data_IF_052429079786
#
_entry.id   IF_052429079786
#
_cell.length_a   1.000
_cell.length_b   1.000
_cell.length_c   1.000
_cell.angle_alpha   90.00
_cell.angle_beta   90.00
_cell.angle_gamma   90.00
#
_symmetry.space_group_name_H-M   'P 1'
#
loop_
_entity.id
_entity.type
_entity.pdbx_description
1 polymer ?
#
# COMPACT_ATOMS: atom_id res chain seq x y z
N UNK A 1 -59.00 41.16 -41.15
CA UNK A 1 -58.95 39.86 -40.57
C UNK A 1 -58.18 39.97 -39.75
N UNK A 2 -58.53 39.54 -38.19
CA UNK A 2 -57.99 39.54 -37.41
C UNK A 2 -56.84 37.72 -37.03
N UNK A 3 -55.28 38.04 -37.36
CA UNK A 3 -54.77 36.75 -36.93
C UNK A 3 -54.13 36.39 -35.89
N UNK A 4 -55.16 35.74 -34.97
CA UNK A 4 -55.33 35.40 -33.56
C UNK A 4 -53.44 34.85 -33.37
N UNK A 5 -53.06 35.28 -32.09
CA UNK A 5 -51.44 34.51 -31.71
C UNK A 5 -51.65 33.45 -31.20
N UNK A 6 -51.30 32.34 -31.53
CA UNK A 6 -51.34 30.94 -30.88
C UNK A 6 -49.64 31.34 -29.66
N UNK A 7 -50.18 31.54 -28.64
CA UNK A 7 -49.35 30.97 -27.08
C UNK A 7 -48.83 29.69 -27.15
N UNK A 8 -48.28 28.85 -27.32
CA UNK A 8 -48.02 27.42 -26.26
C UNK A 8 -48.03 27.25 -24.83
N UNK A 9 -48.23 26.60 -23.89
CA UNK A 9 -48.42 26.32 -22.77
C UNK A 9 -46.77 26.38 -22.49
N UNK A 10 -46.45 27.14 -21.65
CA UNK A 10 -45.42 27.55 -21.20
C UNK A 10 -45.06 26.55 -19.61
N UNK A 11 -46.27 26.05 -19.12
CA UNK A 11 -46.34 24.89 -18.02
C UNK A 11 -45.36 24.02 -18.56
N UNK A 12 -45.08 23.07 -19.51
CA UNK A 12 -44.90 21.97 -19.59
C UNK A 12 -43.88 22.01 -20.82
N UNK A 13 -43.51 23.52 -20.90
CA UNK A 13 -41.50 23.20 -21.03
C UNK A 13 -40.76 23.92 -19.89
N UNK A 14 -41.34 24.27 -18.95
CA UNK A 14 -41.09 24.52 -17.74
C UNK A 14 -40.83 23.04 -16.85
N UNK A 15 -41.76 22.37 -17.01
CA UNK A 15 -41.73 20.73 -15.95
C UNK A 15 -40.64 20.20 -16.83
N UNK A 16 -40.62 20.02 -18.25
CA UNK A 16 -39.38 19.25 -18.76
C UNK A 16 -37.93 19.92 -18.41
N UNK A 17 -37.91 21.09 -18.39
CA UNK A 17 -36.99 21.89 -17.63
C UNK A 17 -36.63 21.48 -16.02
N UNK A 18 -37.05 21.50 -15.32
CA UNK A 18 -37.23 21.14 -13.99
C UNK A 18 -36.84 19.69 -13.94
N UNK A 19 -37.26 18.45 -14.71
CA UNK A 19 -37.19 17.10 -14.57
C UNK A 19 -35.44 17.03 -15.27
N UNK A 20 -35.40 17.41 -16.47
CA UNK A 20 -34.09 17.36 -16.82
C UNK A 20 -32.96 18.29 -15.68
N UNK A 21 -33.40 19.16 -15.21
CA UNK A 21 -32.37 19.63 -14.47
C UNK A 21 -31.95 18.94 -12.87
N UNK A 22 -33.12 18.29 -12.95
CA UNK A 22 -32.98 17.19 -11.69
C UNK A 22 -32.54 16.21 -12.02
N UNK A 23 -32.42 15.26 -13.49
CA UNK A 23 -31.86 14.28 -13.83
C UNK A 23 -30.56 14.72 -13.93
N UNK A 24 -29.98 15.76 -14.21
CA UNK A 24 -28.77 16.22 -14.60
C UNK A 24 -27.72 16.13 -12.98
N UNK A 25 -28.99 16.93 -12.12
CA UNK A 25 -28.18 16.90 -11.03
C UNK A 25 -28.23 15.81 -9.98
N UNK A 26 -28.70 14.48 -10.41
CA UNK A 26 -28.53 13.23 -10.06
C UNK A 26 -27.25 12.39 -10.31
N UNK A 27 -27.43 12.79 -12.23
CA UNK A 27 -26.16 12.41 -12.40
C UNK A 27 -24.89 12.91 -12.14
N UNK A 28 -25.01 14.04 -11.62
CA UNK A 28 -23.65 14.60 -10.91
C UNK A 28 -23.43 14.29 -9.57
N UNK A 29 -24.18 13.61 -8.73
CA UNK A 29 -24.22 13.45 -7.56
C UNK A 29 -23.47 12.25 -7.32
N UNK A 30 -24.00 11.12 -8.82
CA UNK A 30 -23.35 9.59 -9.03
C UNK A 30 -21.77 9.63 -9.54
N UNK A 31 -21.52 10.65 -10.47
CA UNK A 31 -20.06 10.86 -10.54
C UNK A 31 -19.31 10.98 -9.62
N UNK A 32 -19.87 12.21 -8.80
CA UNK A 32 -19.17 12.64 -7.31
C UNK A 32 -18.66 11.87 -6.31
N UNK A 33 -19.86 10.66 -6.35
CA UNK A 33 -19.80 9.90 -5.29
C UNK A 33 -19.03 8.43 -5.83
N UNK A 34 -18.45 8.07 -7.37
CA UNK A 34 -17.83 7.50 -7.81
C UNK A 34 -16.44 7.93 -7.92
N UNK A 35 -16.25 8.73 -7.98
CA UNK A 35 -14.74 9.69 -8.21
C UNK A 35 -14.33 9.54 -6.30
N UNK A 36 -15.13 9.92 -5.58
CA UNK A 36 -14.85 10.25 -4.04
C UNK A 36 -14.67 8.50 -3.67
N UNK A 37 -15.66 7.59 -4.25
CA UNK A 37 -15.08 6.15 -3.93
C UNK A 37 -13.56 5.54 -3.98
N UNK A 38 -13.43 6.30 -5.74
CA UNK A 38 -12.22 5.81 -6.37
C UNK A 38 -11.03 6.37 -5.50
N UNK A 39 -11.04 7.71 -5.47
CA UNK A 39 -9.82 8.55 -4.49
C UNK A 39 -10.28 7.49 -3.04
N UNK A 40 -10.88 7.46 -2.33
CA UNK A 40 -10.86 6.73 -0.99
C UNK A 40 -10.06 5.51 -1.13
N UNK A 41 -10.17 4.87 -2.21
CA UNK A 41 -9.97 3.38 -2.23
C UNK A 41 -8.28 3.37 -2.52
N UNK A 42 -8.10 4.81 -2.94
CA UNK A 42 -6.41 4.48 -3.28
C UNK A 42 -5.34 4.78 -2.53
N UNK A 43 -6.05 5.07 -1.12
CA UNK A 43 -5.86 5.52 0.11
C UNK A 43 -5.06 4.39 0.82
N UNK A 44 -5.57 2.99 0.53
CA UNK A 44 -5.77 1.90 1.41
C UNK A 44 -3.67 1.41 1.02
N UNK A 45 -2.85 1.10 2.03
CA UNK A 45 -1.93 0.93 2.04
C UNK A 45 -1.75 -0.31 1.49
N UNK A 46 -0.75 -0.15 -0.06
CA UNK A 46 -0.64 -1.32 -0.79
C UNK A 46 0.69 -1.85 -0.60
N UNK A 47 1.64 -1.43 0.31
CA UNK A 47 2.75 -1.86 0.70
C UNK A 47 2.85 -3.72 1.06
N UNK A 48 1.79 -4.04 1.68
CA UNK A 48 2.16 -5.27 2.59
C UNK A 48 1.48 -6.23 1.73
N UNK A 49 0.25 -5.76 0.91
CA UNK A 49 -0.75 -6.88 -0.08
C UNK A 49 0.34 -7.17 -1.13
N UNK A 50 1.20 -5.88 -1.66
CA UNK A 50 1.95 -5.73 -2.65
C UNK A 50 2.75 -6.97 -2.76
N UNK A 51 3.45 -6.04 -1.89
CA UNK A 51 4.97 -7.63 -0.95
C UNK A 51 4.58 -9.29 -1.14
N UNK A 52 3.30 -9.75 -0.30
CA UNK A 52 3.02 -10.92 -0.01
C UNK A 52 2.76 -11.43 -1.61
N UNK A 53 1.74 -11.06 -2.63
CA UNK A 53 1.55 -10.92 -4.06
C UNK A 53 2.77 -11.44 -4.64
N UNK A 54 3.63 -10.59 -4.39
CA UNK A 54 5.18 -10.57 -5.27
C UNK A 54 5.74 -12.39 -4.34
N UNK A 55 5.56 -12.06 -3.62
CA UNK A 55 6.89 -13.55 -2.57
C UNK A 55 6.28 -14.51 -2.57
N UNK A 56 5.08 -14.62 -2.95
CA UNK A 56 4.27 -16.08 -3.34
C UNK A 56 4.40 -16.45 -4.70
N UNK A 57 5.24 -15.67 -5.76
CA UNK A 57 5.80 -16.06 -7.07
C UNK A 57 6.94 -16.83 -6.77
N UNK A 58 7.82 -16.89 -5.66
CA UNK A 58 8.66 -17.92 -5.36
C UNK A 58 8.74 -18.94 -4.48
N UNK A 59 8.63 -20.35 -4.87
CA UNK A 59 8.23 -21.36 -3.96
C UNK A 59 9.29 -21.34 -2.74
N UNK A 60 9.20 -21.77 -1.70
CA UNK A 60 10.03 -22.50 -0.46
C UNK A 60 10.05 -21.16 0.14
N UNK A 61 9.69 -20.10 0.29
CA UNK A 61 9.85 -18.88 1.07
C UNK A 61 7.88 -18.73 2.02
N UNK A 62 8.52 -18.86 3.11
CA UNK A 62 7.40 -17.92 4.17
C UNK A 62 6.52 -16.36 4.08
N UNK A 63 6.17 -15.97 3.04
CA UNK A 63 5.85 -14.81 2.70
C UNK A 63 5.73 -13.55 3.88
N UNK A 64 4.76 -14.73 4.89
CA UNK A 64 4.22 -13.52 6.17
C UNK A 64 5.69 -13.03 7.00
N UNK A 65 5.91 -14.57 7.22
CA UNK A 65 7.53 -14.40 7.65
C UNK A 65 8.99 -13.31 7.00
N UNK A 66 8.68 -13.24 5.89
CA UNK A 66 9.24 -12.05 4.84
C UNK A 66 9.10 -11.18 5.19
N UNK A 67 8.11 -10.72 5.26
CA UNK A 67 7.02 -9.53 5.22
C UNK A 67 7.59 -8.50 6.94
N UNK A 68 7.39 -9.87 8.00
CA UNK A 68 7.46 -9.30 9.27
C UNK A 68 8.78 -9.19 9.68
N UNK A 69 10.05 -9.75 8.56
CA UNK A 69 11.10 -9.57 9.40
C UNK A 69 11.89 -8.44 8.28
N UNK A 70 11.15 -7.83 7.08
CA UNK A 70 11.42 -6.86 6.28
C UNK A 70 10.82 -5.35 7.13
N UNK A 71 9.31 -5.51 7.37
CA UNK A 71 8.68 -4.52 8.29
C UNK A 71 9.66 -4.30 9.57
N UNK A 72 10.25 -4.87 10.16
CA UNK A 72 11.34 -4.66 11.51
C UNK A 72 12.26 -4.04 11.37
N UNK A 73 13.00 -3.74 10.04
CA UNK A 73 13.93 -2.89 9.78
C UNK A 73 13.59 -1.40 9.82
N UNK A 74 12.34 -1.03 9.43
CA UNK A 74 12.24 0.70 9.43
C UNK A 74 11.04 1.28 10.50
N UNK A 75 9.78 -0.34 10.47
CA UNK A 75 9.24 0.54 11.71
C UNK A 75 9.46 0.96 13.00
N UNK A 76 8.80 2.34 13.31
CA UNK A 76 8.83 2.93 14.61
C UNK A 76 10.08 3.73 14.55
N UNK A 77 10.89 3.96 13.60
CA UNK A 77 12.37 4.67 13.10
C UNK A 77 12.15 5.91 12.83
N UNK A 78 13.08 6.81 12.58
CA UNK A 78 13.18 7.86 12.37
C UNK A 78 13.28 7.39 10.74
N UNK A 79 13.01 8.01 9.69
CA UNK A 79 12.93 7.49 8.01
C UNK A 79 14.30 8.27 7.63
N UNK A 80 14.95 9.04 8.41
CA UNK A 80 16.25 9.19 8.21
C UNK A 80 16.91 8.77 8.62
N UNK A 81 16.96 7.92 9.65
CA UNK A 81 18.01 6.91 10.78
C UNK A 81 17.68 5.57 10.88
N UNK A 82 17.47 5.19 9.67
CA UNK A 82 17.54 3.87 9.16
C UNK A 82 18.57 2.67 8.85
N UNK A 83 19.56 2.26 9.78
CA UNK A 83 21.14 1.69 9.43
C UNK A 83 20.54 0.62 8.16
N UNK A 84 21.82 0.30 7.28
CA UNK A 84 21.73 -0.32 6.29
C UNK A 84 21.75 -1.76 7.05
N UNK A 85 22.00 -2.04 8.02
CA UNK A 85 22.32 -3.21 8.78
C UNK A 85 21.07 -4.04 9.31
N UNK A 86 20.21 -2.82 9.70
CA UNK A 86 18.86 -3.07 10.03
C UNK A 86 17.83 -3.61 8.64
N UNK A 87 18.98 -4.37 7.69
CA UNK A 87 18.20 -4.98 6.70
C UNK A 87 18.78 -6.39 6.48
N UNK A 88 19.52 -6.51 7.41
CA UNK A 88 20.30 -7.92 7.26
C UNK A 88 19.86 -8.89 7.46
N UNK A 89 18.46 -8.93 8.41
CA UNK A 89 17.88 -10.39 8.71
C UNK A 89 16.93 -11.02 7.50
N UNK A 90 16.46 -9.45 7.04
CA UNK A 90 16.09 -9.56 5.54
C UNK A 90 16.43 -10.38 4.05
N UNK A 91 17.78 -9.38 4.11
CA UNK A 91 18.69 -10.23 3.64
C UNK A 91 19.26 -11.20 3.16
N UNK A 92 19.36 -12.38 4.44
CA UNK A 92 19.85 -13.19 4.76
C UNK A 92 18.92 -14.19 4.86
N UNK A 93 17.44 -13.82 5.05
CA UNK A 93 16.32 -14.66 4.63
C UNK A 93 16.37 -15.17 3.29
N UNK A 94 17.20 -14.34 2.41
CA UNK A 94 16.33 -14.83 1.16
C UNK A 94 18.53 -14.37 -0.01
N UNK A 95 19.16 -15.36 0.76
CA UNK A 95 20.63 -15.23 0.15
C UNK A 95 20.46 -15.08 -1.59
N UNK A 96 21.10 -13.80 -2.08
CA UNK A 96 21.45 -13.76 -3.51
C UNK A 96 22.12 -15.25 -3.78
N UNK A 97 21.78 -16.16 -4.42
CA UNK A 97 22.62 -17.30 -4.36
C UNK A 97 23.30 -16.80 -5.78
N UNK A 98 24.70 -16.67 -5.71
CA UNK A 98 25.59 -16.34 -6.84
C UNK A 98 25.39 -18.00 -8.01
N UNK A 99 24.39 -17.91 -9.27
CA UNK A 99 24.50 -18.53 -10.69
C UNK A 99 25.47 -18.75 -10.80
N UNK A 100 26.84 -19.00 -10.20
CA UNK A 100 28.32 -18.63 -10.35
C UNK A 100 28.96 -19.82 -10.79
N UNK A 101 29.03 -21.05 -11.80
CA UNK A 101 29.31 -21.79 -12.39
C UNK A 101 29.08 -22.44 -14.00
N UNK A 102 29.50 -21.89 -15.15
CA UNK A 102 28.81 -22.03 -16.52
C UNK A 102 29.39 -22.82 -16.71
N UNK A 103 30.73 -24.33 -16.45
CA UNK A 103 31.01 -25.38 -16.51
C UNK A 103 30.15 -26.53 -15.85
N UNK A 104 29.46 -26.66 -15.08
CA UNK A 104 28.51 -27.33 -14.45
C UNK A 104 27.14 -27.35 -14.50
N UNK A 105 26.59 -26.52 -14.66
CA UNK A 105 24.72 -26.24 -14.32
C UNK A 105 24.56 -25.65 -16.48
N UNK A 106 24.12 -25.96 -17.37
CA UNK A 106 23.36 -25.33 -18.57
C UNK A 106 22.32 -24.38 -18.34
N UNK A 107 21.91 -24.11 -16.96
CA UNK A 107 20.94 -23.52 -16.33
C UNK A 107 21.54 -21.88 -16.33
N UNK A 108 22.44 -21.52 -15.92
CA UNK A 108 23.05 -20.74 -15.38
C UNK A 108 22.75 -19.41 -15.60
N UNK A 109 21.91 -18.37 -14.79
CA UNK A 109 22.20 -16.57 -14.89
C UNK A 109 23.63 -15.88 -14.50
N UNK A 110 23.68 -15.11 -15.20
CA UNK A 110 24.71 -14.11 -15.37
C UNK A 110 24.04 -12.80 -14.34
N UNK A 111 24.38 -12.55 -13.55
CA UNK A 111 24.02 -11.17 -12.86
C UNK A 111 23.89 -9.76 -13.53
N UNK A 112 23.04 -8.88 -13.52
CA UNK A 112 23.20 -7.97 -14.92
C UNK A 112 22.57 -6.63 -14.02
N UNK A 113 23.43 -5.73 -14.15
CA UNK A 113 23.15 -4.48 -13.63
C UNK A 113 22.80 -3.47 -14.54
N UNK A 114 22.43 -2.14 -13.80
CA UNK A 114 21.54 -1.16 -14.78
C UNK A 114 21.87 -0.22 -14.21
N UNK A 115 21.78 1.31 -15.14
CA UNK A 115 21.46 2.78 -14.12
C UNK A 115 20.90 2.97 -15.33
N UNK A 116 19.64 3.66 -14.89
CA UNK A 116 18.88 4.65 -15.65
C UNK A 116 18.19 4.23 -16.91
N UNK A 117 18.65 2.79 -17.27
CA UNK A 117 18.29 1.59 -17.89
C UNK A 117 17.34 0.77 -17.89
N UNK A 118 16.63 0.27 -16.68
CA UNK A 118 15.54 -0.51 -16.37
C UNK A 118 15.47 -1.42 -17.22
N UNK A 119 14.01 -0.60 -17.97
CA UNK A 119 13.30 -1.30 -18.84
C UNK A 119 14.25 -1.88 -20.35
N UNK A 120 15.01 -1.13 -20.32
CA UNK A 120 15.89 -1.67 -21.79
C UNK A 120 16.29 -3.00 -21.26
N UNK A 121 17.18 -3.10 -20.21
CA UNK A 121 17.58 -4.34 -19.48
C UNK A 121 16.52 -5.55 -19.51
N UNK A 122 15.69 -5.25 -19.04
CA UNK A 122 14.62 -6.20 -18.61
C UNK A 122 13.94 -6.57 -20.06
N UNK A 123 13.86 -5.63 -21.13
CA UNK A 123 13.68 -6.36 -22.85
C UNK A 123 14.94 -7.38 -22.78
N UNK A 124 16.05 -6.88 -22.50
CA UNK A 124 16.89 -7.62 -23.26
C UNK A 124 17.21 -9.15 -21.95
N UNK A 125 16.59 -9.15 -21.03
CA UNK A 125 17.36 -9.90 -20.32
C UNK A 125 16.27 -11.21 -20.24
N UNK A 126 15.20 -10.76 -20.28
CA UNK A 126 13.69 -11.63 -20.57
C UNK A 126 13.62 -12.59 -22.12
N UNK A 127 14.19 -12.04 -23.39
CA UNK A 127 14.77 -12.52 -24.13
C UNK A 127 16.09 -13.80 -24.10
N UNK A 128 16.46 -13.38 -22.99
CA UNK A 128 17.58 -13.79 -22.68
C UNK A 128 17.93 -14.91 -21.72
N UNK A 129 17.50 -16.14 -21.86
CA UNK A 129 18.39 -17.22 -20.37
C UNK A 129 19.59 -16.98 -19.86
N UNK A 130 20.36 -16.11 -20.29
CA UNK A 130 22.16 -16.37 -19.23
C UNK A 130 22.00 -14.82 -18.85
N UNK A 131 20.95 -14.29 -18.44
CA UNK A 131 20.72 -12.91 -18.02
C UNK A 131 20.09 -12.94 -16.57
N UNK A 132 19.72 -12.16 -15.48
CA UNK A 132 19.08 -11.77 -14.25
C UNK A 132 19.51 -10.37 -14.45
N UNK A 133 18.77 -9.85 -13.69
CA UNK A 133 18.82 -8.75 -13.07
C UNK A 133 18.62 -8.76 -11.18
N UNK A 134 18.47 -7.25 -10.34
CA UNK A 134 18.41 -7.56 -9.44
C UNK A 134 16.95 -7.92 -8.36
N UNK A 135 16.48 -6.79 -9.40
CA UNK A 135 14.71 -6.85 -9.65
C UNK A 135 14.14 -8.36 -9.75
N UNK A 136 14.64 -9.48 -10.22
CA UNK A 136 14.18 -11.11 -10.98
C UNK A 136 14.27 -11.64 -9.58
N UNK A 137 15.34 -11.67 -8.60
CA UNK A 137 15.26 -12.11 -7.50
C UNK A 137 14.38 -11.77 -6.75
N UNK A 138 14.28 -12.52 -5.32
CA UNK A 138 12.97 -12.93 -4.39
C UNK A 138 13.05 -10.92 -3.51
N UNK A 139 14.28 -10.79 -3.37
CA UNK A 139 14.28 -9.34 -2.32
C UNK A 139 14.19 -8.14 -3.34
N UNK A 140 14.64 -8.00 -4.52
CA UNK A 140 14.05 -7.07 -5.75
C UNK A 140 12.83 -7.42 -6.14
N UNK A 141 12.34 -7.96 -6.41
CA UNK A 141 11.03 -8.57 -6.58
C UNK A 141 9.86 -8.02 -5.58
N UNK A 142 10.30 -8.38 -4.58
CA UNK A 142 8.89 -7.96 -3.77
C UNK A 142 9.01 -6.27 -3.13
N UNK A 143 10.26 -5.71 -3.37
CA UNK A 143 10.60 -3.94 -3.21
C UNK A 143 10.24 -3.37 -4.34
N UNK A 144 10.27 -4.16 -5.67
CA UNK A 144 10.65 -3.41 -6.66
C UNK A 144 9.61 -2.12 -6.93
N UNK A 145 9.78 -0.83 -7.48
CA UNK A 145 9.25 0.36 -7.52
C UNK A 145 8.15 0.45 -6.48
N UNK A 146 8.37 -0.15 -5.37
CA UNK A 146 8.09 0.55 -4.05
C UNK A 146 9.05 1.62 -3.20
N UNK A 147 7.74 1.85 -2.15
CA UNK A 147 8.37 3.19 -1.56
C UNK A 147 7.57 2.74 0.00
N UNK A 148 8.80 3.01 1.38
CA UNK A 148 8.16 2.76 2.57
C UNK A 148 9.15 4.00 3.52
N UNK A 149 9.04 3.77 4.32
CA UNK A 149 9.24 4.98 5.09
C UNK A 149 8.79 4.20 6.94
N UNK A 150 9.62 4.79 8.04
CA UNK A 150 9.44 4.00 8.97
C UNK A 150 8.79 5.72 9.91
N UNK A 151 7.76 5.92 11.11
CA UNK A 151 7.75 6.87 11.88
C UNK A 151 8.15 6.68 13.33
N UNK A 152 9.11 7.35 14.06
CA UNK A 152 9.48 7.00 15.22
C UNK A 152 8.73 7.40 16.13
N UNK A 153 8.21 6.71 17.38
CA UNK A 153 6.92 6.30 18.20
C UNK A 153 5.71 5.99 17.10
N UNK A 154 6.05 5.53 15.73
CA UNK A 154 4.64 4.75 15.03
C UNK A 154 5.30 3.53 15.44
N UNK A 155 5.30 2.90 16.59
CA UNK A 155 5.44 1.46 16.92
C UNK A 155 3.91 0.86 17.12
N UNK A 156 3.12 -0.14 16.00
CA UNK A 156 2.40 -0.43 16.38
C UNK A 156 2.70 -1.53 18.05
N UNK A 157 3.34 -1.21 18.78
CA UNK A 157 3.80 -2.60 19.90
C UNK A 157 4.43 -1.62 21.01
N UNK A 158 3.47 -1.23 21.63
CA UNK A 158 4.02 -0.77 23.08
C UNK A 158 4.61 -2.19 23.60
N UNK A 159 5.82 -1.75 24.52
CA UNK A 159 6.36 -2.94 25.38
C UNK A 159 6.98 -2.69 26.37
N UNK A 160 6.72 -3.73 27.46
CA UNK A 160 7.05 -2.99 28.85
C UNK A 160 5.60 -2.55 29.58
N UNK A 161 5.71 -1.49 30.39
CA UNK A 161 4.27 -1.32 31.20
C UNK A 161 3.92 -0.14 30.47
N UNK A 162 2.49 0.25 29.92
CA UNK A 162 2.16 1.14 28.89
C UNK A 162 1.03 2.20 30.07
N UNK A 163 1.70 3.37 30.30
CA UNK A 163 0.88 4.09 31.00
C UNK A 163 -0.28 5.31 29.99
N UNK A 164 -1.26 5.19 29.95
CA UNK A 164 -2.19 6.20 29.68
C UNK A 164 -2.99 7.45 29.86
N UNK A 165 -2.75 8.93 29.86
CA UNK A 165 -3.59 9.99 30.58
C UNK A 165 -5.08 10.26 29.58
N UNK A 166 -5.85 10.42 30.70
CA UNK A 166 -7.06 10.65 30.17
C UNK A 166 -7.93 11.63 31.26
N UNK A 167 -8.54 12.34 30.00
CA UNK A 167 -9.07 13.51 30.70
C UNK A 167 -10.56 13.59 31.99
N UNK A 168 -10.25 13.65 33.29
CA UNK A 168 -11.71 13.77 34.13
C UNK A 168 -12.40 14.72 34.63
N UNK A 169 -12.07 15.48 33.36
CA UNK A 169 -13.42 16.80 33.82
C UNK A 169 -14.43 16.00 32.59
N UNK A 170 -14.32 15.71 31.96
CA UNK A 170 -15.39 14.51 31.05
C UNK A 170 -16.18 13.49 31.83
N UNK A 171 -17.79 13.14 31.70
CA UNK A 171 -18.46 11.93 31.76
C UNK A 171 -17.83 10.71 31.36
N UNK A 172 -16.87 10.70 30.03
CA UNK A 172 -17.09 9.26 29.74
C UNK A 172 -15.21 9.43 29.36
N UNK A 173 -14.06 9.54 30.46
CA UNK A 173 -12.71 9.73 30.30
C UNK A 173 -12.11 8.67 29.17
N UNK A 174 -12.65 7.24 29.22
CA UNK A 174 -12.11 6.34 28.41
C UNK A 174 -13.24 5.70 27.45
N UNK A 175 -13.56 6.38 25.98
CA UNK A 175 -14.54 6.45 25.21
C UNK A 175 -13.70 5.15 24.16
N UNK A 176 -15.16 4.14 23.72
CA UNK A 176 -14.83 3.06 22.79
C UNK A 176 -14.59 3.61 21.49
N UNK A 177 -14.92 4.56 21.21
CA UNK A 177 -14.96 5.12 19.72
C UNK A 177 -13.65 6.01 19.74
N UNK A 178 -12.82 6.41 20.70
CA UNK A 178 -11.16 6.77 20.35
C UNK A 178 -10.59 5.95 19.87
N UNK A 179 -9.51 6.96 19.24
CA UNK A 179 -8.14 6.17 19.01
C UNK A 179 -7.50 5.05 19.91
N UNK A 180 -7.26 5.82 21.03
CA UNK A 180 -7.09 4.69 21.90
C UNK A 180 -8.13 3.12 22.04
N UNK A 181 -9.00 3.39 22.27
CA UNK A 181 -9.79 2.58 22.46
C UNK A 181 -10.06 1.31 21.56
N UNK A 182 -10.77 2.29 20.41
CA UNK A 182 -10.59 0.90 19.09
C UNK A 182 -9.60 0.92 18.08
N UNK A 183 -8.23 1.29 18.16
CA UNK A 183 -7.36 1.09 17.41
C UNK A 183 -5.70 0.65 18.89
N UNK A 184 -5.53 1.43 18.90
CA UNK A 184 -4.16 1.54 20.01
C UNK A 184 -4.50 0.45 21.23
N UNK A 185 -4.97 0.29 21.79
CA UNK A 185 -5.69 -0.71 22.81
C UNK A 185 -5.57 -1.92 22.45
N UNK A 186 -6.86 -2.34 21.44
CA UNK A 186 -6.56 -3.92 21.09
C UNK A 186 -5.23 -4.32 19.88
N UNK A 187 -4.39 -3.28 19.59
CA UNK A 187 -2.78 -3.93 19.36
C UNK A 187 -1.68 -4.14 20.49
N UNK A 188 -2.25 -4.12 22.20
CA UNK A 188 -1.50 -4.56 22.65
C UNK A 188 -1.24 -6.18 22.90
N UNK A 189 -0.06 -6.56 22.93
CA UNK A 189 -0.23 -8.18 23.01
C UNK A 189 1.08 -8.42 24.06
N UNK A 190 0.26 -9.50 24.90
CA UNK A 190 0.88 -10.50 25.89
C UNK A 190 1.90 -11.53 25.32
N UNK A 191 3.45 -11.49 25.93
CA UNK A 191 3.45 -10.99 27.15
C UNK A 191 4.80 -9.94 26.70
N UNK A 192 4.48 -8.94 25.17
CA UNK A 192 5.14 -8.14 25.22
C UNK A 192 5.08 -6.50 25.83
N UNK A 193 3.56 -6.26 26.09
CA UNK A 193 3.05 -5.26 27.03
C UNK A 193 2.53 -6.20 28.18
N UNK A 194 2.92 -5.56 29.42
CA UNK A 194 2.35 -5.47 30.78
C UNK A 194 1.62 -4.82 31.30
N UNK A 195 0.31 -5.62 31.63
CA UNK A 195 -0.59 -4.87 32.61
C UNK A 195 -0.44 -5.24 33.62
#
# INVERSE_FOLDING_TARGET
MEHREYRPPEKRRRRRCIILSVVALLLLLIIVAVVLGLSLRQNTNKLKPTFIARCQEFKGYDCEKMWDVFEQAYVGRDPCDVPMEAYDPFIAAAPLKPACNRVKNPHHKTMMFWSKTKDLVHDFTEKRDCYVTVEDSLLGSVLDGLTWCGKEGSSDVACGDVTAMLNGSIVTPFHPASIFASIEVKRFDYPRVKA
#
